data_IF_753271647241
#
_entry.id   IF_753271647241
#
_cell.length_a   1.000
_cell.length_b   1.000
_cell.length_c   1.000
_cell.angle_alpha   90.00
_cell.angle_beta   90.00
_cell.angle_gamma   90.00
#
_symmetry.space_group_name_H-M   'P 1'
#
loop_
_entity.id
_entity.type
_entity.pdbx_description
1 polymer ?
#
# COMPACT_ATOMS: atom_id res chain seq x y z
N UNK A 1 17.62 15.37 14.77
CA UNK A 1 17.02 15.14 13.32
C UNK A 1 16.57 13.69 12.99
N UNK A 2 15.13 13.44 12.38
CA UNK A 2 14.69 12.23 12.80
C UNK A 2 15.06 10.89 11.78
N UNK A 3 16.24 11.55 11.14
CA UNK A 3 17.02 10.35 10.75
C UNK A 3 17.94 9.74 11.27
N UNK A 4 18.18 8.89 12.05
CA UNK A 4 19.30 8.51 12.75
C UNK A 4 20.46 7.45 12.02
N UNK A 5 21.24 6.99 12.94
CA UNK A 5 22.68 5.98 12.34
C UNK A 5 22.58 5.13 13.55
N UNK A 6 23.05 4.06 13.98
CA UNK A 6 23.04 3.17 14.97
C UNK A 6 23.76 3.56 16.21
N UNK A 7 24.22 4.44 16.09
CA UNK A 7 24.81 5.09 17.11
C UNK A 7 24.22 6.04 17.66
N UNK A 8 22.92 6.72 17.27
CA UNK A 8 22.02 7.34 17.79
C UNK A 8 20.81 7.46 18.00
N UNK A 9 20.79 5.61 18.40
CA UNK A 9 19.63 4.64 19.19
C UNK A 9 19.59 5.25 20.53
N UNK A 10 18.20 5.25 20.45
CA UNK A 10 17.80 5.51 21.84
C UNK A 10 17.64 4.42 22.55
N UNK A 11 18.23 4.59 24.18
CA UNK A 11 18.09 3.16 24.81
C UNK A 11 16.46 2.69 25.16
N UNK A 12 16.10 3.55 24.94
CA UNK A 12 14.40 2.37 24.93
C UNK A 12 13.38 3.61 24.12
N UNK A 13 12.54 2.57 23.33
CA UNK A 13 11.15 3.26 22.74
C UNK A 13 10.51 2.74 23.28
N UNK A 14 9.24 2.93 22.99
CA UNK A 14 7.74 2.55 23.06
C UNK A 14 7.32 1.62 22.73
N UNK A 15 7.64 1.66 21.10
CA UNK A 15 7.34 0.83 20.02
C UNK A 15 8.47 0.48 18.63
N UNK A 16 8.72 -0.13 18.35
CA UNK A 16 9.50 -0.63 17.50
C UNK A 16 8.97 -0.58 16.33
N UNK A 17 8.89 0.06 15.29
CA UNK A 17 7.97 -0.68 14.10
C UNK A 17 9.10 -1.09 12.75
N UNK A 18 8.79 -2.19 12.37
CA UNK A 18 9.57 -3.00 10.95
C UNK A 18 8.97 -2.67 9.78
N UNK A 19 9.39 -1.83 8.90
CA UNK A 19 8.89 -1.54 7.67
C UNK A 19 8.21 -0.15 7.17
N UNK A 20 8.78 0.38 6.65
CA UNK A 20 8.00 1.67 6.52
C UNK A 20 7.17 1.88 5.49
N UNK A 21 6.10 0.51 4.92
CA UNK A 21 5.03 0.43 3.77
C UNK A 21 4.06 1.37 4.55
N UNK A 22 2.85 1.15 3.55
CA UNK A 22 1.07 1.40 4.42
C UNK A 22 1.56 1.15 5.54
N UNK A 23 1.26 -0.19 6.14
CA UNK A 23 1.19 -0.50 7.69
C UNK A 23 1.67 0.41 8.89
N UNK A 24 3.26 0.03 8.23
CA UNK A 24 4.24 0.61 9.62
C UNK A 24 4.17 2.17 9.27
N UNK A 25 3.82 2.86 8.24
CA UNK A 25 3.63 4.22 7.81
C UNK A 25 2.52 4.66 8.63
N UNK A 26 0.92 3.73 8.31
CA UNK A 26 -0.32 4.30 9.08
C UNK A 26 0.21 3.76 10.21
N UNK A 27 0.70 3.19 11.07
CA UNK A 27 1.06 2.73 12.27
C UNK A 27 1.84 4.20 13.69
N UNK A 28 2.86 4.27 12.77
CA UNK A 28 4.23 5.09 12.75
C UNK A 28 3.42 6.76 13.15
N UNK A 29 2.28 6.97 12.02
CA UNK A 29 1.61 8.28 12.07
C UNK A 29 0.45 8.22 13.10
N UNK A 30 0.06 7.02 13.83
CA UNK A 30 -1.36 6.94 14.77
C UNK A 30 -0.32 7.06 15.91
N UNK A 31 0.49 5.95 16.23
CA UNK A 31 1.19 6.48 17.34
C UNK A 31 2.06 7.60 18.06
N UNK A 32 2.50 7.90 16.79
CA UNK A 32 3.56 9.24 17.07
C UNK A 32 2.51 10.77 17.63
N UNK A 33 1.33 10.52 16.56
CA UNK A 33 -0.06 11.76 16.89
C UNK A 33 -0.24 11.91 18.36
N UNK A 34 -0.69 10.66 18.91
CA UNK A 34 -0.58 10.08 20.20
C UNK A 34 0.30 10.44 21.08
N UNK A 35 1.86 10.42 20.79
CA UNK A 35 2.70 11.02 21.33
C UNK A 35 3.53 10.06 21.89
N UNK A 36 3.54 9.35 21.33
CA UNK A 36 4.28 7.44 21.63
C UNK A 36 5.61 7.67 20.87
N UNK A 37 6.40 7.49 21.59
CA UNK A 37 8.22 7.43 20.93
C UNK A 37 8.57 5.99 20.36
N UNK A 38 8.65 5.98 19.00
CA UNK A 38 8.95 5.31 18.15
C UNK A 38 10.13 5.25 17.32
N UNK A 39 10.68 4.50 17.16
CA UNK A 39 11.65 3.74 16.10
C UNK A 39 10.92 3.06 15.00
N UNK A 40 11.38 3.42 13.56
CA UNK A 40 10.82 3.08 12.73
C UNK A 40 12.14 2.43 11.68
N UNK A 41 12.35 1.09 11.58
CA UNK A 41 13.16 0.24 11.32
C UNK A 41 13.18 -0.09 9.46
N UNK A 42 13.93 0.14 8.56
CA UNK A 42 13.46 0.28 7.06
C UNK A 42 14.94 -0.43 6.85
N UNK A 43 14.32 -1.19 6.01
CA UNK A 43 15.65 -2.53 5.37
C UNK A 43 16.13 -1.24 3.86
N UNK A 44 15.95 -0.90 3.49
CA UNK A 44 16.23 0.11 2.26
C UNK A 44 16.42 1.63 2.79
N UNK A 45 16.95 2.17 1.64
CA UNK A 45 17.43 3.39 1.64
C UNK A 45 16.46 4.39 2.14
N UNK A 46 16.61 5.53 2.63
CA UNK A 46 16.02 6.65 2.35
C UNK A 46 15.30 7.11 1.28
N UNK A 47 14.26 7.87 0.67
CA UNK A 47 13.97 7.83 -0.72
C UNK A 47 13.04 9.55 -0.13
N UNK A 48 13.08 10.30 -0.81
CA UNK A 48 12.30 11.12 -1.06
C UNK A 48 11.42 11.83 -2.41
N UNK A 49 10.03 11.30 -2.33
CA UNK A 49 9.42 11.00 -3.64
C UNK A 49 9.15 12.65 -4.46
N UNK A 50 9.29 13.54 -3.49
CA UNK A 50 9.20 15.20 -3.99
C UNK A 50 10.90 15.14 -4.91
N UNK A 51 11.86 14.71 -4.47
CA UNK A 51 13.03 14.66 -5.16
C UNK A 51 13.85 14.08 -6.28
N UNK A 52 13.02 12.89 -5.88
CA UNK A 52 13.90 11.70 -6.38
C UNK A 52 12.86 10.71 -7.06
N UNK A 53 11.63 11.64 -7.40
CA UNK A 53 10.28 10.64 -8.70
C UNK A 53 10.73 11.44 -10.52
N UNK A 54 10.35 10.35 -10.93
CA UNK A 54 11.09 10.73 -12.13
C UNK A 54 9.99 11.20 -13.11
N UNK A 55 9.06 12.29 -12.11
CA UNK A 55 7.16 12.61 -13.16
C UNK A 55 7.62 13.27 -13.88
N UNK A 56 8.68 14.35 -14.20
CA UNK A 56 8.69 15.47 -14.95
C UNK A 56 10.23 15.13 -15.76
N UNK A 57 10.85 14.08 -15.43
CA UNK A 57 12.04 13.13 -16.62
C UNK A 57 11.44 12.57 -17.59
N UNK A 58 12.21 12.70 -18.89
CA UNK A 58 12.34 12.08 -20.03
C UNK A 58 12.29 10.63 -19.65
N UNK A 59 11.74 9.62 -20.24
CA UNK A 59 12.02 8.21 -20.41
C UNK A 59 13.48 8.05 -20.34
N UNK A 60 14.20 8.73 -21.64
CA UNK A 60 15.54 8.45 -22.12
C UNK A 60 16.64 9.14 -20.97
N UNK A 61 16.10 9.63 -19.61
CA UNK A 61 16.83 10.01 -18.71
C UNK A 61 16.86 8.86 -17.73
N UNK A 62 15.89 7.75 -18.00
CA UNK A 62 15.90 6.47 -16.63
C UNK A 62 17.23 5.33 -17.54
N UNK A 63 17.25 4.73 -16.35
CA UNK A 63 17.94 3.67 -16.67
C UNK A 63 18.14 2.66 -17.72
N UNK A 64 18.54 2.22 -18.90
CA UNK A 64 18.30 1.93 -19.70
C UNK A 64 16.74 2.42 -21.12
N UNK A 65 16.95 3.66 -20.72
CA UNK A 65 15.89 4.31 -21.54
C UNK A 65 14.65 4.18 -21.09
N UNK A 66 14.53 3.73 -19.67
CA UNK A 66 12.82 3.08 -18.93
C UNK A 66 12.77 1.49 -20.01
N UNK A 67 13.42 1.29 -20.17
CA UNK A 67 12.81 -0.20 -21.10
C UNK A 67 12.70 -1.16 -20.19
N UNK A 68 11.43 -1.86 -20.26
CA UNK A 68 11.28 -2.55 -19.16
C UNK A 68 12.14 -4.24 -19.52
N UNK A 69 12.30 -5.11 -18.31
CA UNK A 69 13.25 -6.39 -18.50
C UNK A 69 12.08 -7.54 -17.53
N UNK A 70 12.48 -8.50 -17.32
CA UNK A 70 11.19 -10.00 -17.23
C UNK A 70 11.32 -9.52 -15.68
N UNK A 71 12.43 -9.21 -15.32
CA UNK A 71 12.26 -8.42 -13.69
C UNK A 71 12.06 -6.97 -13.18
N UNK A 72 11.94 -6.47 -14.07
CA UNK A 72 11.29 -4.91 -14.09
C UNK A 72 10.32 -4.52 -15.14
N UNK A 73 9.08 -4.92 -14.55
CA UNK A 73 8.00 -5.18 -15.44
C UNK A 73 7.43 -3.83 -16.59
N UNK A 74 7.63 -3.05 -15.38
CA UNK A 74 6.82 -1.47 -15.40
C UNK A 74 8.15 -0.52 -16.06
N UNK A 75 9.74 -0.84 -16.71
CA UNK A 75 10.42 -0.71 -16.80
C UNK A 75 11.55 0.10 -15.56
N UNK A 76 12.42 0.84 -16.09
CA UNK A 76 13.80 1.43 -15.33
C UNK A 76 13.07 2.73 -14.64
N UNK A 77 12.11 3.41 -13.92
CA UNK A 77 12.29 4.53 -13.13
C UNK A 77 13.02 4.47 -11.89
N UNK A 78 12.61 5.88 -11.45
CA UNK A 78 14.01 5.99 -9.84
C UNK A 78 13.76 4.88 -8.86
N UNK A 79 11.94 4.94 -8.63
CA UNK A 79 11.45 4.21 -7.53
C UNK A 79 11.38 3.01 -8.16
N UNK A 80 12.11 2.35 -9.01
CA UNK A 80 12.07 0.76 -9.55
C UNK A 80 13.08 0.51 -9.42
N UNK A 81 14.37 1.16 -9.50
CA UNK A 81 15.57 0.78 -9.06
C UNK A 81 15.83 -0.14 -8.02
N UNK A 82 15.54 0.04 -7.28
CA UNK A 82 15.03 -0.64 -5.83
C UNK A 82 13.94 -1.73 -5.54
N UNK A 83 13.27 -1.58 -6.83
CA UNK A 83 12.45 -3.01 -6.70
C UNK A 83 11.86 -3.60 -7.52
N UNK A 84 11.39 -5.12 -7.83
CA UNK A 84 10.87 -5.56 -8.79
C UNK A 84 11.10 -7.00 -7.99
N UNK A 85 11.20 -8.20 -9.37
CA UNK A 85 11.33 -9.60 -8.84
C UNK A 85 12.19 -10.26 -8.14
N UNK A 86 13.43 -9.15 -8.29
CA UNK A 86 14.75 -9.96 -7.86
C UNK A 86 15.19 -8.53 -7.29
N UNK A 87 15.88 -8.63 -6.15
CA UNK A 87 16.58 -7.22 -5.75
C UNK A 87 18.25 -7.61 -5.15
N UNK A 88 19.03 -6.83 -6.19
CA UNK A 88 20.85 -7.25 -5.90
C UNK A 88 21.25 -7.82 -4.39
N UNK A 89 21.38 -8.76 -4.35
CA UNK A 89 21.79 -9.44 -3.00
C UNK A 89 21.13 -9.95 -2.26
N UNK A 90 19.54 -10.02 -2.18
CA UNK A 90 18.43 -10.43 -1.98
C UNK A 90 17.87 -11.12 -2.95
N UNK A 91 18.03 -12.64 -3.24
CA UNK A 91 17.19 -12.83 -4.17
C UNK A 91 15.90 -14.32 -2.73
N UNK A 92 14.89 -14.20 -4.06
CA UNK A 92 13.88 -15.05 -3.53
C UNK A 92 13.84 -16.41 -4.11
N UNK A 93 14.38 -17.46 -3.10
CA UNK A 93 14.14 -18.89 -4.21
C UNK A 93 13.03 -19.18 -3.27
N UNK A 94 12.64 -20.38 -4.08
CA UNK A 94 11.21 -21.43 -4.11
C UNK A 94 12.10 -22.72 -4.30
N UNK A 95 12.12 -23.23 -2.96
CA UNK A 95 12.32 -24.87 -2.98
C UNK A 95 11.31 -25.88 -3.74
N UNK A 96 11.57 -26.48 -4.22
CA UNK A 96 10.86 -27.77 -5.34
C UNK A 96 9.78 -27.47 -5.79
N UNK A 97 9.82 -26.12 -6.57
CA UNK A 97 8.58 -25.41 -7.43
C UNK A 97 9.49 -25.39 -9.07
N UNK A 98 8.60 -25.81 -9.91
CA UNK A 98 9.10 -25.70 -11.21
C UNK A 98 9.62 -24.21 -11.83
N UNK A 99 10.18 -23.96 -12.21
CA UNK A 99 10.22 -22.58 -12.39
C UNK A 99 9.26 -21.57 -13.31
N UNK A 100 8.30 -22.44 -13.90
CA UNK A 100 7.27 -21.80 -14.81
C UNK A 100 6.32 -21.52 -13.69
N UNK A 101 6.71 -21.89 -12.82
CA UNK A 101 5.17 -21.72 -11.25
C UNK A 101 5.64 -21.38 -9.90
N UNK A 102 6.99 -20.51 -10.32
CA UNK A 102 7.22 -19.80 -9.62
C UNK A 102 6.25 -18.58 -8.84
N UNK A 103 6.12 -18.35 -7.60
CA UNK A 103 5.36 -16.80 -7.51
C UNK A 103 6.51 -16.00 -7.17
N UNK A 104 5.80 -14.73 -8.32
CA UNK A 104 7.00 -13.76 -8.23
C UNK A 104 6.75 -12.79 -7.39
N UNK A 105 7.44 -12.44 -6.32
CA UNK A 105 7.05 -11.36 -5.57
C UNK A 105 7.93 -9.71 -5.78
N UNK A 106 6.62 -9.12 -5.97
CA UNK A 106 7.15 -7.80 -6.34
C UNK A 106 7.48 -6.89 -4.70
N UNK A 107 8.86 -6.04 -4.62
CA UNK A 107 9.24 -6.17 -3.58
C UNK A 107 9.80 -4.58 -3.94
N UNK A 108 10.02 -3.91 -2.60
CA UNK A 108 11.03 -2.63 -2.68
C UNK A 108 11.81 -2.48 -1.34
N UNK A 109 13.23 -1.62 -1.63
CA UNK A 109 13.63 -1.84 -0.59
C UNK A 109 14.29 -0.09 -0.77
N UNK A 110 13.56 0.90 0.02
CA UNK A 110 13.74 2.01 -0.10
C UNK A 110 12.25 2.58 0.89
N UNK A 111 12.49 3.52 1.57
CA UNK A 111 11.45 4.44 2.54
C UNK A 111 10.12 4.56 1.94
N UNK A 112 9.01 3.75 2.55
CA UNK A 112 7.59 3.88 1.80
C UNK A 112 7.22 2.80 1.25
N UNK A 113 8.31 1.82 0.79
CA UNK A 113 8.24 0.50 0.55
C UNK A 113 7.40 0.75 -0.44
N UNK A 114 6.77 -0.38 -1.57
CA UNK A 114 5.99 -0.67 -2.67
C UNK A 114 4.56 0.65 -2.73
N UNK A 115 4.34 1.65 -1.57
CA UNK A 115 3.50 2.59 -1.49
C UNK A 115 4.53 3.72 -2.84
N UNK A 116 4.98 3.94 -2.78
CA UNK A 116 6.06 4.17 -4.19
C UNK A 116 5.33 4.27 -5.48
N UNK A 117 4.76 2.87 -5.90
CA UNK A 117 5.06 2.40 -6.96
C UNK A 117 4.17 1.57 -7.09
N UNK A 118 2.81 1.60 -6.32
CA UNK A 118 1.23 0.99 -6.56
C UNK A 118 0.23 1.84 -7.82
N UNK A 119 -0.37 1.19 -8.49
CA UNK A 119 -1.86 1.80 -9.35
C UNK A 119 -2.98 2.98 -8.34
N UNK A 120 -2.41 2.54 -7.12
CA UNK A 120 -3.52 3.51 -6.24
C UNK A 120 -4.96 3.18 -6.02
N UNK A 121 -5.54 2.14 -6.60
CA UNK A 121 -6.46 1.47 -6.55
C UNK A 121 -6.67 1.31 -5.00
N UNK A 122 -7.69 1.75 -4.59
CA UNK A 122 -7.94 1.81 -3.26
C UNK A 122 -9.82 1.53 -2.66
N UNK A 123 -9.86 0.12 -3.45
CA UNK A 123 -11.08 -0.20 -3.26
C UNK A 123 -11.49 -0.95 -1.56
N UNK A 124 -12.40 -0.68 -0.56
CA UNK A 124 -12.72 -1.49 0.58
C UNK A 124 -12.93 -2.93 0.03
N UNK A 125 -12.68 -4.00 1.25
CA UNK A 125 -12.98 -5.70 1.11
C UNK A 125 -14.48 -4.61 1.56
N UNK A 126 -15.54 -5.86 1.12
CA UNK A 126 -16.61 -6.17 1.32
C UNK A 126 -16.80 -7.02 2.55
N UNK A 127 -18.12 -6.89 2.85
CA UNK A 127 -18.57 -8.23 4.34
C UNK A 127 -17.93 -9.57 3.18
N UNK A 128 -17.99 -9.63 2.24
CA UNK A 128 -18.06 -10.88 1.36
C UNK A 128 -16.44 -11.54 1.52
N UNK A 129 -15.43 -10.84 1.65
CA UNK A 129 -13.78 -10.53 1.60
C UNK A 129 -13.52 -11.75 2.71
N UNK A 130 -14.51 -11.03 4.38
CA UNK A 130 -14.05 -11.50 5.66
C UNK A 130 -14.99 -12.49 5.57
N UNK A 131 -15.78 -13.37 5.23
CA UNK A 131 -16.24 -14.43 5.07
C UNK A 131 -16.33 -15.65 4.17
N UNK A 132 -14.87 -15.79 3.35
CA UNK A 132 -15.22 -16.71 2.06
C UNK A 132 -15.72 -18.01 2.40
N UNK A 133 -14.90 -18.77 3.77
CA UNK A 133 -15.52 -19.81 3.58
C UNK A 133 -17.06 -20.49 4.10
N UNK A 134 -17.29 -19.59 4.45
CA UNK A 134 -18.92 -19.39 5.33
C UNK A 134 -20.20 -19.22 4.02
N UNK A 135 -19.14 -18.51 3.47
CA UNK A 135 -20.25 -18.02 1.91
C UNK A 135 -20.31 -18.99 0.96
N UNK A 136 -18.77 -19.44 0.03
CA UNK A 136 -18.27 -20.18 -0.97
C UNK A 136 -17.60 -21.47 -0.28
N UNK A 137 -17.33 -21.91 0.41
CA UNK A 137 -16.61 -22.99 1.23
C UNK A 137 -15.00 -23.38 0.41
N UNK A 138 -14.43 -22.06 0.55
CA UNK A 138 -13.28 -21.50 0.07
C UNK A 138 -12.42 -20.66 1.22
N UNK A 139 -11.18 -21.27 1.56
CA UNK A 139 -10.28 -20.28 1.80
C UNK A 139 -10.76 -20.01 3.60
N UNK A 140 -10.47 -19.35 4.63
CA UNK A 140 -10.88 -19.30 6.20
C UNK A 140 -11.78 -17.93 6.38
N UNK A 141 -12.85 -18.15 7.46
CA UNK A 141 -13.24 -16.93 7.44
C UNK A 141 -12.59 -15.87 8.67
N UNK A 142 -12.75 -14.88 8.32
CA UNK A 142 -11.68 -13.92 9.07
C UNK A 142 -12.58 -13.73 10.65
N UNK A 143 -11.88 -13.45 11.66
CA UNK A 143 -12.44 -13.49 12.93
C UNK A 143 -13.01 -11.79 13.18
N UNK A 144 -13.32 -11.06 12.18
CA UNK A 144 -13.73 -9.87 12.23
C UNK A 144 -14.97 -9.61 11.12
N UNK A 145 -15.08 -8.88 10.97
CA UNK A 145 -16.65 -8.54 9.87
C UNK A 145 -16.08 -7.15 9.24
N UNK A 146 -16.61 -6.76 7.81
CA UNK A 146 -16.45 -5.37 7.76
C UNK A 146 -16.91 -4.17 8.29
N UNK A 147 -17.93 -4.61 9.05
CA UNK A 147 -18.63 -3.17 10.02
C UNK A 147 -17.94 -3.41 11.58
N UNK A 148 -16.58 -4.45 11.69
CA UNK A 148 -15.57 -4.07 12.70
C UNK A 148 -14.54 -2.93 12.15
N UNK A 149 -14.50 -3.07 10.91
CA UNK A 149 -13.14 -1.85 10.03
C UNK A 149 -13.70 -0.68 9.46
N UNK A 150 -15.18 -0.93 8.85
CA UNK A 150 -15.37 0.31 8.31
C UNK A 150 -15.26 1.56 9.22
N UNK A 151 -15.17 2.08 10.18
CA UNK A 151 -15.24 3.16 10.71
C UNK A 151 -13.43 3.24 10.40
N UNK A 152 -12.86 2.80 10.77
CA UNK A 152 -11.05 2.78 10.41
C UNK A 152 -10.72 3.21 8.49
N UNK A 153 -11.85 2.54 7.50
CA UNK A 153 -11.98 2.87 6.27
C UNK A 153 -12.16 4.29 6.10
N UNK A 154 -13.40 5.38 6.67
CA UNK A 154 -13.36 6.10 6.61
C UNK A 154 -12.44 7.13 7.31
N UNK A 155 -11.35 6.84 8.21
CA UNK A 155 -10.50 7.85 8.66
C UNK A 155 -9.49 7.53 7.45
N UNK A 156 -9.31 6.57 6.83
CA UNK A 156 -8.11 6.43 5.87
C UNK A 156 -8.34 6.88 4.58
N UNK A 157 -9.35 6.79 4.45
CA UNK A 157 -9.72 7.22 2.84
C UNK A 157 -9.55 9.02 3.27
N UNK A 158 -10.09 9.40 4.10
CA UNK A 158 -10.04 11.03 4.78
C UNK A 158 -8.75 11.64 4.49
N UNK A 159 -7.57 10.15 5.54
CA UNK A 159 -6.38 10.82 5.55
C UNK A 159 -5.54 10.94 4.05
N UNK A 160 -5.55 9.81 3.36
CA UNK A 160 -4.80 9.59 2.23
C UNK A 160 -5.67 10.51 1.26
N UNK A 161 -6.79 11.05 1.15
CA UNK A 161 -7.22 11.35 0.18
C UNK A 161 -7.94 10.27 -1.32
N UNK A 162 -9.02 9.69 -0.79
CA UNK A 162 -9.56 9.10 -1.83
C UNK A 162 -10.47 9.40 -2.62
N UNK A 163 -10.18 9.55 -3.95
CA UNK A 163 -11.43 10.12 -5.02
C UNK A 163 -12.39 8.95 -5.06
N UNK A 164 -13.42 9.28 -5.68
CA UNK A 164 -14.54 7.81 -6.06
C UNK A 164 -15.93 8.53 -5.67
N UNK A 165 -16.66 7.25 -5.84
CA UNK A 165 -18.43 7.60 -5.75
C UNK A 165 -18.78 6.67 -4.94
N UNK A 166 -19.90 6.78 -4.05
CA UNK A 166 -20.87 5.82 -3.51
C UNK A 166 -21.73 5.14 -4.64
N UNK A 167 -21.82 3.97 -5.06
CA UNK A 167 -22.81 3.08 -6.14
C UNK A 167 -23.76 1.86 -5.55
N UNK A 168 -23.90 2.03 -4.73
CA UNK A 168 -24.83 0.95 -3.29
C UNK A 168 -24.15 0.06 -4.09
N UNK A 169 -23.34 -0.84 -4.41
CA UNK A 169 -22.90 -1.75 -5.15
C UNK A 169 -22.53 -3.71 -4.20
N UNK A 170 -23.14 -4.22 -4.17
CA UNK A 170 -22.66 -5.14 -3.01
C UNK A 170 -21.70 -5.38 -3.14
N UNK A 171 -21.14 -5.43 -1.74
CA UNK A 171 -19.31 -6.56 -2.33
C UNK A 171 -18.40 -5.00 -2.13
N UNK A 172 -19.00 -3.77 -2.27
CA UNK A 172 -18.43 -2.60 -2.70
C UNK A 172 -18.79 -1.79 -1.72
N UNK A 173 -18.40 -1.60 -0.50
CA UNK A 173 -19.21 -0.77 0.52
C UNK A 173 -18.96 0.74 0.00
N UNK A 174 -20.18 1.52 0.80
CA UNK A 174 -19.92 3.36 0.75
C UNK A 174 -19.06 3.56 1.74
N UNK A 175 -18.41 4.66 1.40
CA UNK A 175 -17.71 5.67 1.92
C UNK A 175 -18.97 6.59 3.01
N UNK A 176 -18.48 6.60 3.92
CA UNK A 176 -19.39 7.72 4.79
C UNK A 176 -19.29 9.20 3.80
N UNK A 177 -21.01 10.36 4.04
CA UNK A 177 -20.91 11.34 3.48
C UNK A 177 -19.66 12.16 3.44
N UNK A 178 -19.39 12.87 2.57
CA UNK A 178 -18.12 13.77 2.83
C UNK A 178 -16.53 13.14 2.74
N UNK A 179 -16.25 11.87 2.76
CA UNK A 179 -15.02 11.24 2.58
C UNK A 179 -14.41 11.03 1.81
N UNK A 180 -15.17 11.01 0.41
CA UNK A 180 -14.39 10.67 -0.58
C UNK A 180 -14.19 11.93 -1.51
N UNK A 181 -12.99 12.29 -1.91
CA UNK A 181 -12.62 13.79 -3.21
C UNK A 181 -13.51 13.32 -4.09
N UNK A 182 -13.82 14.40 -4.78
CA UNK A 182 -14.92 14.27 -6.33
C UNK A 182 -14.25 13.36 -7.03
N UNK A 183 -14.88 12.83 -7.90
CA UNK A 183 -14.19 11.58 -9.28
C UNK A 183 -13.65 12.61 -10.21
N UNK A 184 -12.86 12.13 -10.98
CA UNK A 184 -12.82 12.88 -11.98
C UNK A 184 -13.53 12.67 -12.88
N UNK A 185 -13.35 13.62 -14.08
CA UNK A 185 -14.61 12.78 -15.30
C UNK A 185 -13.82 11.52 -15.88
N UNK A 186 -14.31 10.96 -16.42
CA UNK A 186 -14.06 10.09 -16.90
C UNK A 186 -13.55 9.69 -18.46
N UNK A 187 -12.37 9.00 -18.68
CA UNK A 187 -12.09 9.57 -20.23
C UNK A 187 -13.03 8.79 -21.23
N UNK A 188 -12.26 9.16 -22.52
CA UNK A 188 -12.89 8.74 -23.91
C UNK A 188 -13.16 7.18 -24.21
N UNK A 189 -12.25 6.46 -23.71
CA UNK A 189 -12.51 4.72 -23.57
C UNK A 189 -13.27 4.61 -22.77
N UNK A 190 -13.42 4.97 -21.31
CA UNK A 190 -13.87 4.97 -20.25
C UNK A 190 -15.57 5.49 -20.15
N UNK A 191 -16.13 6.67 -20.64
CA UNK A 191 -17.04 6.61 -20.97
C UNK A 191 -17.88 6.02 -22.44
N UNK A 192 -16.88 5.57 -23.15
CA UNK A 192 -17.45 4.50 -24.35
C UNK A 192 -17.92 3.48 -23.77
N UNK A 193 -16.97 2.64 -22.86
CA UNK A 193 -17.40 1.12 -22.07
C UNK A 193 -18.59 1.64 -21.36
N UNK A 194 -18.75 2.70 -20.51
CA UNK A 194 -20.67 3.00 -20.02
C UNK A 194 -21.31 3.17 -20.45
N UNK A 195 -21.47 4.02 -21.84
CA UNK A 195 -22.56 3.85 -22.61
C UNK A 195 -23.28 2.78 -23.08
N UNK A 196 -21.92 1.65 -23.64
CA UNK A 196 -22.10 0.51 -24.12
C UNK A 196 -22.38 -0.84 -23.37
N UNK A 197 -21.92 -1.01 -21.80
CA UNK A 197 -22.04 -1.36 -21.07
C UNK A 197 -23.30 -1.30 -20.16
N UNK A 198 -23.72 0.10 -20.17
CA UNK A 198 -25.35 0.08 -19.94
C UNK A 198 -26.09 -0.59 -20.47
N UNK A 199 -25.71 -0.83 -21.98
CA UNK A 199 -26.45 -1.81 -23.13
C UNK A 199 -26.89 -3.02 -22.81
N UNK A 200 -26.11 -3.33 -21.91
CA UNK A 200 -25.83 -4.88 -22.02
C UNK A 200 -25.94 -5.34 -20.32
N UNK A 201 -26.46 -4.13 -19.36
CA UNK A 201 -26.82 -4.83 -18.01
C UNK A 201 -25.10 -4.56 -17.26
N UNK A 202 -24.34 -3.83 -17.99
CA UNK A 202 -22.99 -3.81 -16.90
C UNK A 202 -23.28 -2.71 -16.59
N UNK A 203 -22.24 -2.47 -15.57
CA UNK A 203 -22.25 -0.50 -14.44
C UNK A 203 -20.74 -1.05 -14.77
N UNK A 204 -20.67 0.24 -15.30
CA UNK A 204 -18.90 1.17 -15.26
C UNK A 204 -19.20 2.47 -14.33
N UNK A 205 -18.43 2.28 -13.55
CA UNK A 205 -17.86 3.33 -12.65
C UNK A 205 -17.02 3.95 -11.96
N UNK A 206 -16.96 5.14 -11.51
CA UNK A 206 -15.58 5.69 -11.10
C UNK A 206 -14.92 5.12 -10.23
N UNK A 207 -13.96 4.64 -10.16
CA UNK A 207 -13.59 3.93 -9.16
C UNK A 207 -12.61 4.58 -8.57
N UNK A 208 -12.53 3.60 -6.86
CA UNK A 208 -11.87 4.33 -5.81
C UNK A 208 -9.89 4.64 -5.91
N UNK A 209 -9.76 5.53 -5.82
CA UNK A 209 -8.39 6.19 -6.01
C UNK A 209 -7.76 6.84 -4.65
N UNK A 210 -6.59 6.48 -4.44
CA UNK A 210 -5.55 7.28 -2.93
C UNK A 210 -5.07 8.59 -3.76
N UNK A 211 -5.56 9.18 -4.63
CA UNK A 211 -5.04 10.49 -5.41
C UNK A 211 -5.79 11.27 -4.97
N UNK A 212 -5.22 12.81 -4.84
CA UNK A 212 -5.78 13.87 -4.83
C UNK A 212 -6.71 14.42 -6.26
N UNK A 213 -7.68 14.50 -6.10
CA UNK A 213 -8.81 14.64 -7.60
C UNK A 213 -8.88 16.40 -7.57
N UNK A 214 -9.30 16.23 -5.86
CA UNK A 214 -8.87 18.24 -5.56
C UNK A 214 -8.10 18.30 -4.16
N UNK A 215 -8.21 19.29 -3.62
CA UNK A 215 -7.57 19.74 -2.59
C UNK A 215 -8.39 19.10 -0.86
N UNK A 216 -7.48 18.38 -0.50
CA UNK A 216 -7.86 17.98 1.01
C UNK A 216 -8.37 19.52 1.72
N UNK A 217 -10.04 19.32 2.50
CA UNK A 217 -9.72 20.14 3.65
C UNK A 217 -8.92 20.25 4.78
N UNK A 218 -8.01 20.74 4.70
CA UNK A 218 -6.96 21.45 5.89
C UNK A 218 -7.28 21.53 7.07
N UNK A 219 -8.67 21.80 6.95
CA UNK A 219 -9.59 22.57 8.11
C UNK A 219 -10.53 21.59 9.34
N UNK A 220 -11.02 21.30 8.25
CA UNK A 220 -12.12 19.85 8.64
C UNK A 220 -11.81 18.77 9.00
N UNK A 221 -10.83 17.82 8.19
CA UNK A 221 -10.41 16.52 8.08
C UNK A 221 -9.42 16.23 9.58
N UNK A 222 -8.53 17.00 9.66
CA UNK A 222 -7.43 16.78 10.88
C UNK A 222 -8.36 17.18 12.90
N UNK A 223 -9.19 18.08 12.04
CA UNK A 223 -10.20 18.04 13.78
C UNK A 223 -11.44 16.76 13.87
N UNK A 224 -11.71 15.89 12.49
CA UNK A 224 -12.36 15.17 12.50
C UNK A 224 -11.30 13.51 13.37
N UNK A 225 -9.93 13.62 12.18
CA UNK A 225 -8.78 12.76 12.76
C UNK A 225 -8.38 12.49 14.19
N UNK A 226 -8.26 13.88 14.66
CA UNK A 226 -7.74 14.00 15.90
C UNK A 226 -8.30 15.16 16.64
N UNK A 227 -9.95 14.05 17.06
CA UNK A 227 -10.31 15.42 17.66
C UNK A 227 -9.51 15.63 19.57
N UNK A 228 -9.89 16.48 20.37
CA UNK A 228 -9.26 17.15 21.11
C UNK A 228 -7.68 17.07 20.86
N UNK A 229 -7.07 17.39 19.78
CA UNK A 229 -5.15 17.19 20.22
C UNK A 229 -4.99 18.27 19.29
N UNK A 230 -4.90 19.48 19.60
CA UNK A 230 -4.78 20.47 18.84
C UNK A 230 -3.29 20.83 17.80
N UNK A 231 -2.40 20.02 18.88
CA UNK A 231 -1.00 19.79 18.41
C UNK A 231 -0.94 18.75 17.06
N UNK A 232 -1.48 17.98 16.79
CA UNK A 232 -1.71 16.76 15.78
C UNK A 232 -2.89 17.74 14.76
N UNK A 233 -3.90 17.84 15.32
CA UNK A 233 -4.89 19.07 13.92
C UNK A 233 -3.23 19.92 13.35
N UNK A 234 -3.02 20.43 13.59
CA UNK A 234 -1.97 21.85 13.57
C UNK A 234 -0.62 20.79 12.79
N UNK A 235 -0.01 19.79 12.56
CA UNK A 235 1.00 19.47 12.11
C UNK A 235 0.06 18.13 10.76
N UNK A 236 -1.05 17.55 11.08
CA UNK A 236 -2.05 17.09 9.88
C UNK A 236 -2.22 18.31 8.59
N UNK A 237 -3.09 19.15 9.70
CA UNK A 237 -3.04 20.47 8.30
C UNK A 237 -2.25 21.04 7.93
N UNK A 238 -0.74 20.94 8.01
CA UNK A 238 0.18 21.76 7.36
C UNK A 238 0.80 20.90 6.37
N UNK A 239 1.01 18.90 6.67
CA UNK A 239 1.40 18.01 5.53
C UNK A 239 0.28 17.94 4.87
N UNK A 240 -1.05 18.72 4.79
CA UNK A 240 -2.15 18.42 4.00
C UNK A 240 -2.03 19.58 3.00
N UNK A 241 -1.73 20.65 3.15
CA UNK A 241 -1.51 21.70 2.54
C UNK A 241 -0.44 21.80 1.74
N UNK A 242 0.79 20.94 1.75
CA UNK A 242 2.05 20.63 1.06
C UNK A 242 1.53 19.61 0.06
N UNK A 243 0.44 19.01 -0.07
CA UNK A 243 0.38 18.29 -1.31
C UNK A 243 -0.82 19.15 -2.45
N UNK A 244 -0.29 18.61 -3.45
CA UNK A 244 -1.17 19.43 -4.39
C UNK A 244 -2.38 18.35 -5.54
N UNK A 245 -3.53 18.54 -6.00
CA UNK A 245 -4.55 18.30 -6.58
C UNK A 245 -3.47 17.55 -7.85
N UNK A 246 -3.87 16.17 -8.21
CA UNK A 246 -3.43 15.55 -9.61
C UNK A 246 -3.60 16.17 -10.60
N UNK A 247 -2.74 16.61 -12.11
CA UNK A 247 -3.24 17.12 -12.87
C UNK A 247 -3.10 15.93 -14.21
N UNK A 248 -3.12 14.56 -13.91
CA UNK A 248 -2.76 13.31 -14.85
C UNK A 248 -1.55 13.25 -16.09
N UNK A 249 -0.91 14.03 -15.86
CA UNK A 249 0.37 13.95 -16.76
C UNK A 249 1.30 12.71 -16.80
N UNK A 250 1.19 11.66 -15.28
CA UNK A 250 1.92 10.96 -15.75
C UNK A 250 1.93 9.87 -15.03
N UNK A 251 2.42 8.17 -15.41
CA UNK A 251 1.84 7.22 -14.28
C UNK A 251 2.26 7.04 -13.35
N UNK A 252 1.53 7.00 -12.47
CA UNK A 252 1.64 7.03 -10.62
C UNK A 252 2.44 5.68 -10.07
N UNK A 253 3.09 4.92 -11.03
CA UNK A 253 4.30 3.91 -11.00
C UNK A 253 5.33 5.11 -10.59
N UNK A 254 5.53 5.34 -11.20
CA UNK A 254 6.65 6.65 -11.90
C UNK A 254 7.05 7.12 -10.27
N UNK A 255 5.63 7.16 -9.24
CA UNK A 255 6.34 8.26 -8.04
C UNK A 255 5.66 9.38 -8.61
N UNK A 256 5.12 10.28 -7.22
CA UNK A 256 4.41 11.59 -7.45
C UNK A 256 5.38 12.63 -6.56
N UNK A 257 5.74 13.37 -7.48
CA UNK A 257 6.76 14.82 -7.11
C UNK A 257 5.55 15.98 -6.02
N UNK A 258 4.62 15.75 -6.71
CA UNK A 258 3.89 16.49 -6.30
C UNK A 258 2.69 16.17 -4.77
N UNK A 259 3.23 15.14 -4.56
CA UNK A 259 2.40 14.18 -3.31
C UNK A 259 0.90 14.25 -3.58
N UNK A 260 0.69 14.15 -4.52
CA UNK A 260 -1.39 14.01 -5.10
C UNK A 260 -1.57 12.70 -4.89
N UNK A 261 -0.93 11.70 -5.60
CA UNK A 261 -0.80 10.47 -5.53
C UNK A 261 -0.62 9.50 -4.10
N UNK A 262 -1.27 9.01 -3.32
CA UNK A 262 -0.85 8.36 -2.11
C UNK A 262 0.54 7.74 -1.67
N UNK A 263 1.53 7.87 -1.22
CA UNK A 263 2.60 7.15 -0.66
C UNK A 263 2.81 7.26 0.61
N UNK A 264 3.77 6.08 1.53
CA UNK A 264 3.76 6.46 2.95
C UNK A 264 4.39 7.52 3.66
N UNK A 265 5.70 7.62 2.46
CA UNK A 265 6.37 9.06 3.09
C UNK A 265 6.20 10.26 2.99
N UNK A 266 4.97 10.68 1.81
CA UNK A 266 4.05 12.04 1.98
C UNK A 266 3.10 12.19 3.30
N UNK A 267 2.32 11.40 3.26
CA UNK A 267 1.08 10.67 3.70
C UNK A 267 1.12 11.20 5.31
N UNK A 268 1.94 9.88 5.31
CA UNK A 268 2.28 9.14 7.23
C UNK A 268 3.58 10.08 8.01
N UNK A 269 4.77 9.40 6.93
CA UNK A 269 5.81 9.90 7.78
C UNK A 269 6.34 11.26 7.99
N UNK A 270 5.97 11.85 6.71
CA UNK A 270 6.02 13.90 7.26
C UNK A 270 5.41 14.08 8.43
N UNK A 271 4.02 13.93 8.55
CA UNK A 271 3.43 14.55 9.75
C UNK A 271 4.18 13.68 11.06
N UNK A 272 4.04 12.37 10.69
CA UNK A 272 4.94 11.65 11.92
C UNK A 272 6.21 11.93 12.17
N UNK A 273 7.31 12.53 11.41
CA UNK A 273 8.05 13.35 11.99
C UNK A 273 8.03 14.52 12.82
N UNK A 274 7.27 15.59 11.88
CA UNK A 274 7.01 17.03 12.64
C UNK A 274 6.55 16.36 14.04
N UNK A 275 6.12 15.68 14.46
CA UNK A 275 5.72 15.47 15.98
C UNK A 275 7.08 15.33 17.05
N UNK A 276 7.95 15.09 16.21
CA UNK A 276 9.54 14.71 16.95
C UNK A 276 9.54 13.66 17.92
N UNK A 277 8.73 12.35 17.68
CA UNK A 277 8.54 11.50 18.49
C UNK A 277 8.80 10.25 17.31
N UNK A 278 9.56 10.28 16.08
CA UNK A 278 9.65 9.13 15.34
C UNK A 278 10.93 9.61 15.01
N UNK A 279 11.76 8.21 15.32
CA UNK A 279 12.94 8.09 15.06
C UNK A 279 12.76 7.18 13.64
N UNK A 280 13.77 7.18 12.79
CA UNK A 280 13.91 6.22 11.19
C UNK A 280 14.94 6.20 11.09
N UNK A 281 15.31 4.63 11.49
CA UNK A 281 16.30 4.10 11.01
C UNK A 281 16.84 3.04 9.49
N UNK A 282 17.62 3.93 8.51
CA UNK A 282 17.02 3.11 7.16
C UNK A 282 18.93 2.20 7.12
N UNK A 283 18.67 1.46 6.05
CA UNK A 283 19.41 0.55 5.72
C UNK A 283 19.86 -0.70 6.92
N UNK A 284 18.42 -0.70 7.54
CA UNK A 284 18.22 -1.65 8.72
C UNK A 284 17.70 -3.07 8.55
N UNK A 285 18.12 -3.92 8.42
CA UNK A 285 17.09 -5.30 7.85
C UNK A 285 17.07 -5.93 9.36
N UNK A 286 15.89 -5.59 9.69
CA UNK A 286 15.15 -6.66 10.52
C UNK A 286 15.83 -8.38 10.75
N UNK A 287 16.51 -8.61 11.34
CA UNK A 287 16.81 -10.38 11.50
C UNK A 287 15.75 -10.77 12.71
N UNK A 288 15.66 -10.14 13.76
CA UNK A 288 14.70 -11.34 14.47
C UNK A 288 14.12 -10.59 15.53
N UNK A 289 12.73 -10.86 15.96
CA UNK A 289 12.24 -10.05 17.15
C UNK A 289 12.79 -10.80 18.51
N UNK A 290 12.92 -9.73 19.58
CA UNK A 290 14.00 -10.53 20.64
C UNK A 290 12.66 -10.40 21.70
N UNK A 291 12.72 -11.22 22.75
CA UNK A 291 12.14 -12.15 24.04
C UNK A 291 12.78 -11.37 25.73
N UNK A 292 12.00 -10.88 26.08
CA UNK A 292 12.10 -11.18 27.41
C UNK A 292 12.26 -11.98 28.42
N UNK A 293 12.58 -12.51 29.66
CA UNK A 293 12.44 -13.60 30.46
C UNK A 293 11.17 -14.63 30.33
N UNK A 294 9.82 -13.56 30.42
CA UNK A 294 8.56 -14.09 30.35
C UNK A 294 8.04 -14.12 29.04
N UNK A 295 9.06 -14.14 27.98
CA UNK A 295 8.72 -14.41 26.78
C UNK A 295 7.78 -13.59 25.36
N UNK A 296 7.40 -12.25 26.07
CA UNK A 296 7.20 -11.29 25.40
C UNK A 296 8.00 -10.48 24.81
N UNK A 297 7.56 -10.05 23.34
CA UNK A 297 8.50 -8.57 22.44
C UNK A 297 8.82 -7.81 23.13
N UNK A 298 10.59 -7.59 22.87
CA UNK A 298 11.25 -6.87 23.87
C UNK A 298 12.28 -6.16 22.93
N UNK A 299 12.10 -6.21 21.55
CA UNK A 299 12.89 -5.36 20.80
C UNK A 299 13.13 -6.14 19.62
N UNK A 300 13.92 -6.04 18.41
CA UNK A 300 14.75 -5.76 17.23
C UNK A 300 15.80 -6.05 17.18
N UNK A 301 16.04 -7.46 16.79
CA UNK A 301 18.08 -7.21 16.04
C UNK A 301 18.01 -6.79 14.33
N UNK A 302 18.52 -6.13 14.53
CA UNK A 302 18.78 -5.79 13.10
C UNK A 302 20.57 -5.97 12.26
N UNK A 303 20.14 -5.81 11.23
CA UNK A 303 21.83 -5.92 10.02
C UNK A 303 21.42 -4.21 9.61
N UNK A 304 23.05 -3.85 10.12
CA UNK A 304 23.13 -2.14 9.38
C UNK A 304 24.00 -3.05 8.22
N UNK A 305 23.09 -2.40 7.17
CA UNK A 305 23.04 -2.91 5.74
C UNK A 305 24.75 -2.22 5.25
N UNK A 306 25.00 -0.92 5.79
CA UNK A 306 25.83 -0.26 5.29
C UNK A 306 27.41 -1.06 5.59
N UNK A 307 27.67 -1.64 6.73
CA UNK A 307 28.41 -2.39 7.72
C UNK A 307 28.47 -3.72 7.24
N UNK A 308 27.47 -4.09 7.61
CA UNK A 308 27.17 -5.76 7.50
C UNK A 308 27.53 -6.54 8.89
N UNK A 309 27.50 -5.03 10.19
CA UNK A 309 27.18 -5.12 11.24
C UNK A 309 25.67 -5.93 12.02
N UNK A 310 25.40 -6.38 13.44
CA UNK A 310 24.57 -6.80 14.00
C UNK A 310 24.40 -5.27 15.01
N UNK A 311 23.08 -5.23 14.85
CA UNK A 311 22.90 -4.11 16.12
C UNK A 311 21.43 -4.17 16.77
N UNK A 312 21.12 -4.04 17.91
CA UNK A 312 20.16 -4.23 18.58
C UNK A 312 19.36 -3.24 19.32
N UNK A 313 17.99 -2.86 19.20
CA UNK A 313 16.81 -1.70 19.74
C UNK A 313 16.30 -2.60 20.50
N UNK A 314 15.86 -2.03 21.73
CA UNK A 314 15.04 -2.59 22.88
C UNK A 314 13.31 -1.32 22.38
N UNK A 315 12.23 -2.12 22.98
CA UNK A 315 10.97 -1.43 22.72
C UNK A 315 10.00 -2.32 23.32
N UNK A 316 9.25 -1.52 24.12
CA UNK A 316 8.19 -2.08 25.11
C UNK A 316 7.03 -2.70 24.15
N UNK A 317 6.71 -2.56 22.62
CA UNK A 317 6.21 -3.79 21.75
C UNK A 317 6.97 -3.28 20.80
N UNK A 318 6.73 -4.20 19.67
CA UNK A 318 7.37 -4.68 18.34
C UNK A 318 6.18 -4.72 17.40
N UNK A 319 6.12 -3.90 16.17
CA UNK A 319 4.80 -3.97 15.16
C UNK A 319 5.95 -4.74 14.01
N UNK A 320 5.24 -5.59 13.41
CA UNK A 320 5.65 -6.38 12.27
C UNK A 320 4.69 -5.25 10.61
N UNK A 321 5.47 -4.74 10.34
CA UNK A 321 4.70 -4.41 8.89
C UNK A 321 5.83 -4.09 8.03
N UNK A 322 6.34 -5.09 7.50
CA UNK A 322 7.30 -5.31 6.49
C UNK A 322 6.61 -6.18 5.32
N UNK A 323 5.91 -6.22 5.33
CA UNK A 323 4.73 -6.82 4.11
C UNK A 323 4.61 -8.09 4.65
N UNK A 324 3.52 -8.98 4.19
CA UNK A 324 3.10 -10.43 4.24
C UNK A 324 4.64 -11.19 4.39
N UNK A 325 5.35 -11.25 3.53
CA UNK A 325 6.50 -12.06 3.31
C UNK A 325 7.87 -11.90 4.06
N UNK A 326 8.10 -11.13 4.42
CA UNK A 326 8.79 -10.32 5.37
C UNK A 326 8.26 -10.10 6.61
N UNK A 327 7.47 -9.85 7.18
CA UNK A 327 6.79 -9.98 8.62
C UNK A 327 6.90 -11.79 9.07
N UNK A 328 6.59 -12.25 8.18
CA UNK A 328 6.39 -14.07 8.57
C UNK A 328 7.88 -14.89 8.28
N UNK A 329 8.59 -14.31 7.53
CA UNK A 329 10.36 -14.78 7.82
C UNK A 329 10.90 -14.48 8.71
N UNK A 330 10.05 -13.04 9.46
CA UNK A 330 10.89 -12.82 10.62
C UNK A 330 10.41 -13.23 11.73
N UNK A 331 8.61 -13.89 11.92
CA UNK A 331 8.32 -14.43 12.71
C UNK A 331 9.19 -15.96 13.12
N UNK A 332 8.93 -16.30 11.59
CA UNK A 332 9.82 -17.84 11.58
C UNK A 332 11.18 -18.05 11.98
N UNK A 333 12.02 -16.84 11.87
CA UNK A 333 13.51 -16.38 12.12
C UNK A 333 13.89 -16.42 13.92
N UNK A 334 12.87 -15.80 13.94
CA UNK A 334 12.93 -15.26 15.59
C UNK A 334 12.59 -16.72 16.44
N UNK A 335 13.64 -17.92 16.52
CA UNK A 335 13.52 -19.23 17.34
C UNK A 335 13.89 -18.67 18.63
N UNK A 336 13.70 -19.45 19.16
CA UNK A 336 14.20 -19.55 20.78
C UNK A 336 13.82 -21.11 21.75
N UNK A 337 14.64 -21.45 22.80
CA UNK A 337 14.21 -23.08 23.05
C UNK A 337 12.46 -22.65 23.50
N UNK A 338 12.02 -21.75 24.02
CA UNK A 338 10.57 -21.50 24.02
C UNK A 338 9.64 -21.59 22.75
N UNK A 339 10.14 -21.11 21.23
CA UNK A 339 9.80 -21.33 20.52
C UNK A 339 10.57 -21.50 19.34
N UNK A 340 10.31 -23.26 19.55
CA UNK A 340 11.43 -23.45 18.52
C UNK A 340 11.19 -24.04 16.62
N UNK A 341 9.90 -23.60 16.42
CA UNK A 341 9.37 -23.15 15.48
C UNK A 341 9.01 -21.75 14.88
N UNK A 342 9.86 -20.69 15.66
CA UNK A 342 9.44 -19.69 15.47
C UNK A 342 8.53 -18.93 16.02
N UNK A 343 8.12 -17.81 15.98
CA UNK A 343 6.87 -16.70 17.30
C UNK A 343 5.84 -16.72 16.34
N UNK A 344 4.38 -16.78 17.28
CA UNK A 344 3.23 -16.57 16.87
C UNK A 344 2.92 -17.86 15.99
N UNK A 345 3.64 -19.19 15.89
CA UNK A 345 3.36 -20.90 15.09
C UNK A 345 3.31 -21.21 16.06
N UNK A 346 2.64 -21.71 16.62
CA UNK A 346 2.09 -22.78 17.84
C UNK A 346 1.13 -23.50 17.01
N UNK A 347 0.25 -23.11 15.95
CA UNK A 347 -0.42 -23.64 15.52
C UNK A 347 0.37 -24.13 13.92
N UNK A 348 1.52 -23.82 14.01
CA UNK A 348 2.32 -23.97 12.40
C UNK A 348 1.49 -23.93 11.23
N UNK A 349 1.01 -22.70 11.62
CA UNK A 349 -0.06 -22.10 10.32
C UNK A 349 1.04 -20.57 9.52
N UNK A 350 1.76 -20.46 10.09
CA UNK A 350 2.75 -19.08 10.01
C UNK A 350 3.26 -19.42 8.85
N UNK A 351 2.95 -18.56 7.60
CA UNK A 351 3.87 -18.83 6.45
C UNK A 351 3.02 -19.51 5.48
N UNK A 352 1.71 -20.26 5.73
CA UNK A 352 0.75 -21.13 4.96
C UNK A 352 -0.63 -19.76 4.70
N UNK A 353 -1.27 -20.92 3.70
CA UNK A 353 -2.24 -20.41 2.96
C UNK A 353 -2.28 -19.22 2.65
N UNK A 354 -1.21 -18.43 1.80
CA UNK A 354 -1.09 -17.33 0.95
C UNK A 354 -2.07 -17.40 -0.42
N UNK A 355 -3.38 -16.41 -0.39
CA UNK A 355 -3.74 -16.05 -1.48
C UNK A 355 -3.76 -15.01 -2.15
N UNK A 356 -3.67 -15.24 -3.57
CA UNK A 356 -3.70 -13.57 -4.11
C UNK A 356 -4.82 -13.53 -5.26
N UNK A 357 -4.77 -12.28 -5.74
CA UNK A 357 -5.93 -12.04 -6.80
C UNK A 357 -5.08 -12.80 -8.71
N UNK A 358 -5.72 -13.31 -8.94
CA UNK A 358 -5.75 -13.62 -10.68
C UNK A 358 -6.13 -12.64 -11.39
N UNK A 359 -5.04 -12.41 -12.62
CA UNK A 359 -5.33 -11.33 -13.34
C UNK A 359 -5.01 -11.42 -14.60
N UNK A 360 -6.14 -11.12 -15.71
CA UNK A 360 -5.54 -10.88 -17.27
C UNK A 360 -5.90 -9.47 -17.42
N UNK A 361 -5.00 -9.15 -18.66
CA UNK A 361 -4.89 -7.54 -19.45
C UNK A 361 -5.79 -8.01 -20.84
N UNK A 362 -6.52 -7.37 -21.41
CA UNK A 362 -6.87 -7.23 -22.54
C UNK A 362 -7.18 -6.00 -23.29
N UNK A 363 -6.61 -5.72 -24.53
CA UNK A 363 -6.65 -4.23 -25.37
C UNK A 363 -7.62 -4.87 -26.38
N UNK A 364 -8.16 -3.26 -26.52
CA UNK A 364 -9.04 -3.22 -27.52
C UNK A 364 -8.95 -2.10 -28.20
N UNK A 365 -9.12 -2.27 -29.96
CA UNK A 365 -9.25 -1.31 -30.32
C UNK A 365 -10.81 -0.39 -30.81
N UNK A 366 -11.08 1.15 -31.06
CA UNK A 366 -11.62 1.34 -30.86
C UNK A 366 -11.93 2.51 -31.95
N UNK A 367 -12.40 1.88 -33.37
CA UNK A 367 -12.29 2.70 -34.74
C UNK A 367 -12.89 3.75 -34.57
N UNK A 368 -14.08 4.24 -33.45
CA UNK A 368 -15.11 5.40 -33.93
C UNK A 368 -13.78 6.49 -33.12
N UNK A 369 -12.90 6.02 -32.78
CA UNK A 369 -11.50 7.25 -31.65
C UNK A 369 -10.47 7.56 -32.58
N UNK A 370 -10.43 6.68 -33.68
CA UNK A 370 -9.08 7.27 -34.93
C UNK A 370 -9.48 8.74 -34.74
N UNK A 371 -8.38 9.02 -35.04
CA UNK A 371 -7.70 10.41 -35.35
C UNK A 371 -8.72 11.72 -34.72
N UNK A 372 -9.45 11.06 -33.22
CA UNK A 372 -9.36 12.25 -32.59
C UNK A 372 -8.35 12.75 -31.92
N UNK A 373 -8.38 14.04 -31.56
CA UNK A 373 -6.88 15.14 -30.99
C UNK A 373 -6.96 14.15 -29.30
N UNK A 374 -5.88 14.36 -29.18
CA UNK A 374 -5.46 13.67 -27.80
C UNK A 374 -6.01 15.22 -26.71
N UNK A 375 -6.12 14.31 -25.69
CA UNK A 375 -6.90 15.34 -24.56
C UNK A 375 -6.11 15.16 -23.34
N UNK A 376 -5.75 16.18 -22.49
CA UNK A 376 -4.96 15.87 -21.85
C UNK A 376 -5.92 14.82 -20.32
N UNK A 377 -6.96 14.77 -20.10
CA UNK A 377 -7.48 14.37 -19.22
C UNK A 377 -7.39 12.84 -19.61
N UNK A 378 -7.04 12.22 -21.14
CA UNK A 378 -6.74 10.94 -21.48
C UNK A 378 -5.69 10.24 -21.14
N UNK A 379 -4.45 11.23 -20.40
CA UNK A 379 -3.22 10.97 -20.37
C UNK A 379 -3.09 9.64 -18.86
N UNK A 380 -1.63 9.45 -18.99
CA UNK A 380 -1.91 8.98 -18.28
C UNK A 380 -1.89 9.50 -16.72
N UNK A 381 -1.97 8.03 -15.63
CA UNK A 381 -2.36 8.10 -14.12
C UNK A 381 -3.40 7.33 -13.77
N UNK A 382 -3.42 6.03 -14.36
CA UNK A 382 -4.09 4.42 -13.71
C UNK A 382 -5.37 4.94 -14.20
N UNK A 383 -6.37 4.09 -14.18
CA UNK A 383 -8.18 4.16 -14.39
C UNK A 383 -8.84 4.94 -13.64
N UNK A 384 -9.97 5.77 -14.20
CA UNK A 384 -10.72 5.90 -13.30
C UNK A 384 -11.90 5.47 -13.48
N UNK A 385 -12.33 4.37 -13.92
CA UNK A 385 -13.96 4.07 -13.75
C UNK A 385 -12.74 2.13 -13.85
N UNK A 386 -14.04 1.31 -13.37
CA UNK A 386 -14.06 -0.06 -13.25
C UNK A 386 -15.39 -0.51 -13.40
N UNK A 387 -15.89 -1.65 -13.44
CA UNK A 387 -16.44 -2.63 -13.96
C UNK A 387 -16.65 -3.15 -11.85
N UNK A 388 -17.28 -2.58 -11.31
CA UNK A 388 -17.62 -3.21 -9.81
C UNK A 388 -17.46 -4.83 -9.59
N UNK A 389 -17.42 -5.73 -8.89
CA UNK A 389 -17.36 -7.00 -8.55
C UNK A 389 -19.04 -7.45 -8.63
N UNK A 390 -19.98 -7.39 -10.17
CA UNK A 390 -20.83 -7.93 -10.35
C UNK A 390 -20.53 -9.59 -10.76
N UNK A 391 -22.17 -9.86 -10.98
CA UNK A 391 -22.03 -11.29 -10.82
C UNK A 391 -21.62 -12.25 -10.04
N UNK A 392 -22.06 -11.71 -8.66
CA UNK A 392 -21.95 -12.97 -7.62
C UNK A 392 -22.85 -13.70 -7.76
N UNK A 393 -23.96 -13.37 -7.60
CA UNK A 393 -25.03 -14.02 -7.68
C UNK A 393 -25.53 -15.02 -9.19
N UNK A 394 -24.84 -13.99 -10.12
CA UNK A 394 -25.01 -14.48 -11.86
C UNK A 394 -24.44 -15.20 -12.01
N UNK A 395 -22.68 -14.97 -11.53
CA UNK A 395 -21.87 -16.29 -11.80
C UNK A 395 -22.73 -17.90 -11.26
N UNK A 396 -22.85 -18.01 -10.12
CA UNK A 396 -23.55 -19.19 -9.84
C UNK A 396 -24.61 -19.36 -10.81
N UNK A 397 -25.37 -18.74 -11.18
CA UNK A 397 -26.69 -18.86 -12.22
C UNK A 397 -26.28 -19.13 -13.85
N UNK A 398 -24.97 -18.75 -14.09
CA UNK A 398 -24.18 -18.68 -15.20
C UNK A 398 -23.27 -20.35 -15.75
N UNK A 399 -23.35 -20.81 -14.00
CA UNK A 399 -22.60 -22.12 -14.18
C UNK A 399 -21.24 -22.09 -14.52
N UNK A 400 -20.63 -20.57 -13.97
CA UNK A 400 -18.99 -20.75 -14.73
C UNK A 400 -17.79 -21.31 -13.61
N UNK A 401 -18.06 -21.86 -12.48
CA UNK A 401 -17.25 -22.93 -12.09
C UNK A 401 -16.43 -22.60 -11.46
N UNK A 402 -16.49 -21.30 -10.85
CA UNK A 402 -15.63 -20.54 -9.92
C UNK A 402 -16.97 -19.76 -8.65
N UNK A 403 -16.38 -20.02 -7.48
CA UNK A 403 -16.99 -18.51 -6.46
C UNK A 403 -16.52 -17.64 -6.36
N UNK A 404 -17.26 -16.62 -6.28
CA UNK A 404 -16.91 -15.27 -5.65
C UNK A 404 -17.72 -14.50 -7.45
N UNK A 405 -16.78 -13.18 -6.88
CA UNK A 405 -16.87 -12.25 -8.80
C UNK A 405 -15.24 -11.73 -9.08
N UNK A 406 -15.42 -11.06 -10.30
CA UNK A 406 -14.23 -10.41 -10.70
C UNK A 406 -15.02 -8.81 -10.85
N UNK A 407 -13.62 -7.91 -10.90
CA UNK A 407 -13.86 -6.34 -11.45
C UNK A 407 -13.15 -6.02 -12.65
N UNK A 408 -13.03 -5.56 -13.10
CA UNK A 408 -12.16 -4.60 -14.46
C UNK A 408 -11.76 -3.45 -14.44
N UNK A 409 -10.66 -3.21 -14.23
CA UNK A 409 -10.42 -1.71 -14.78
C UNK A 409 -9.62 -1.79 -16.28
N UNK A 410 -9.98 -0.02 -16.32
CA UNK A 410 -10.09 0.38 -17.52
C UNK A 410 -8.63 1.29 -17.43
#
# INVERSE_FOLDING_TARGET
MPFITPDQLQKDYDVVIVGSGAGGGQMAYTLTMAGVKVLLLEAGRKFDPTSESPMFHLPSHAPLRGISTPDKQYGFHDCSIQSGWTIPGEPYTQANVEPSRQFRWWRQRMLGGRTNHWGRTALRNGPYDFKPYSRHGVGFDWPISYEDVAPYYDKVEMLVGVFGTNEGIENSPDSSPGVLLPAPKLRVGELYAQKHGKKVGVSVVPIHRAVLSARQDAETIPAKLHPGNPRAQRILAESMRSRAACFWATDCHRGCAIKAAYDSTSVHLTPALATGNLDILSLAMAREVTLNPQGKASGVTFIDKRTGQEGHVAGKAVVLAAGSQESVRLLLNSKSSRFPQGLANSSGKVGKYLTDSVSSSYGAHIPAYEGMPLHNEDGAGGPHAYVPWTLLAENKEMGLGFPGGYHLEF
#
